data_IF_489130527378
#
_entry.id   IF_489130527378
#
_cell.length_a   1.000
_cell.length_b   1.000
_cell.length_c   1.000
_cell.angle_alpha   90.00
_cell.angle_beta   90.00
_cell.angle_gamma   90.00
#
_symmetry.space_group_name_H-M   'P 1'
#
loop_
_entity.id
_entity.type
_entity.pdbx_description
1 polymer ?
#
# COMPACT_ATOMS: atom_id res chain seq x y z
N UNK A 1 -18.16 -1.92 -8.13
CA UNK A 1 -17.28 -1.75 -6.55
C UNK A 1 -18.01 -2.67 -5.82
N UNK A 2 -18.51 -3.97 -6.42
CA UNK A 2 -19.39 -4.84 -5.20
C UNK A 2 -18.61 -5.65 -4.28
N UNK A 3 -17.36 -5.89 -4.58
CA UNK A 3 -16.22 -6.52 -4.30
C UNK A 3 -15.73 -5.88 -2.15
N UNK A 4 -15.52 -4.51 -2.10
CA UNK A 4 -15.47 -4.56 -0.44
C UNK A 4 -16.60 -4.63 -0.03
N UNK A 5 -17.63 -4.58 -0.52
CA UNK A 5 -19.32 -4.56 -0.03
C UNK A 5 -19.81 -6.15 -0.09
N UNK A 6 -19.51 -6.78 -0.49
CA UNK A 6 -19.25 -8.29 -0.91
C UNK A 6 -18.92 -9.29 0.28
N UNK A 7 -18.14 -8.98 1.08
CA UNK A 7 -17.22 -9.15 2.15
C UNK A 7 -17.82 -9.45 3.78
N UNK A 8 -18.61 -9.95 3.73
CA UNK A 8 -20.11 -10.19 4.57
C UNK A 8 -20.24 -8.72 5.55
N UNK A 9 -20.50 -9.10 6.92
CA UNK A 9 -21.09 -8.23 7.60
C UNK A 9 -19.16 -7.64 8.31
N UNK A 10 -18.46 -8.07 8.21
CA UNK A 10 -17.43 -7.74 8.29
C UNK A 10 -16.89 -6.44 7.58
N UNK A 11 -16.64 -6.09 6.59
CA UNK A 11 -16.09 -5.32 5.45
C UNK A 11 -14.81 -5.63 5.07
N UNK A 12 -13.75 -4.45 4.68
CA UNK A 12 -12.47 -4.65 4.66
C UNK A 12 -11.65 -3.66 5.11
N UNK A 13 -10.44 -3.56 5.11
CA UNK A 13 -9.52 -2.83 5.70
C UNK A 13 -8.78 -1.37 4.47
N UNK A 14 -9.33 -1.65 3.66
CA UNK A 14 -8.83 -1.16 2.44
C UNK A 14 -8.81 0.33 2.09
N UNK A 15 -10.28 0.81 3.08
CA UNK A 15 -10.82 2.47 2.94
C UNK A 15 -10.96 2.83 1.93
N UNK A 16 -11.31 2.15 0.74
CA UNK A 16 -11.62 2.95 -0.10
C UNK A 16 -13.36 3.18 -0.43
N UNK A 17 -13.73 4.56 -0.38
CA UNK A 17 -15.25 4.90 -0.98
C UNK A 17 -15.52 4.93 -2.55
N UNK A 18 -16.41 3.85 -2.38
CA UNK A 18 -17.39 4.23 -3.74
C UNK A 18 -17.79 5.82 -4.14
N UNK A 19 -18.36 6.57 -3.57
CA UNK A 19 -18.08 8.35 -3.06
C UNK A 19 -17.90 8.37 -4.26
N UNK A 20 -16.03 8.52 -4.35
CA UNK A 20 -15.04 9.21 -4.99
C UNK A 20 -14.98 8.56 -6.62
N UNK A 21 -15.43 7.57 -6.58
CA UNK A 21 -15.84 7.10 -8.00
C UNK A 21 -15.05 5.74 -8.43
N UNK A 22 -14.44 5.59 -9.88
CA UNK A 22 -13.61 4.70 -10.26
C UNK A 22 -12.56 4.58 -9.55
N UNK A 23 -11.80 4.21 -8.97
CA UNK A 23 -10.59 3.84 -8.93
C UNK A 23 -9.32 2.94 -9.96
N UNK A 24 -8.28 3.56 -10.25
CA UNK A 24 -7.55 3.46 -11.28
C UNK A 24 -6.46 2.99 -10.29
N UNK A 25 -5.85 1.76 -10.52
CA UNK A 25 -4.79 1.42 -9.57
C UNK A 25 -3.71 1.07 -10.86
N UNK A 26 -2.38 1.05 -10.73
CA UNK A 26 -1.58 0.71 -11.71
C UNK A 26 -0.50 -0.40 -11.09
N UNK A 27 0.80 -0.79 -11.18
CA UNK A 27 1.71 -1.35 -11.04
C UNK A 27 2.92 -1.53 -12.34
N UNK A 28 3.81 -0.91 -11.78
CA UNK A 28 5.16 -1.01 -12.61
C UNK A 28 5.60 -2.42 -12.41
N UNK A 29 5.64 -3.05 -13.57
CA UNK A 29 6.49 -4.55 -13.65
C UNK A 29 7.32 -4.32 -14.23
N UNK A 30 9.02 -4.75 -13.76
CA UNK A 30 9.92 -4.54 -14.68
C UNK A 30 10.58 -5.72 -14.64
N UNK A 31 11.41 -6.73 -15.66
CA UNK A 31 12.28 -7.74 -15.55
C UNK A 31 13.77 -7.31 -16.36
N UNK A 32 14.77 -7.50 -15.43
CA UNK A 32 15.68 -7.26 -15.77
C UNK A 32 16.72 -8.81 -15.53
N UNK A 33 18.20 -9.09 -16.28
CA UNK A 33 18.58 -10.28 -15.90
C UNK A 33 19.79 -9.44 -15.22
N UNK A 34 20.73 -10.50 -14.67
CA UNK A 34 22.53 -9.90 -14.21
C UNK A 34 21.84 -8.48 -12.68
N UNK A 35 22.65 -9.07 -11.63
CA UNK A 35 22.71 -7.59 -10.30
C UNK A 35 22.99 -6.78 -10.21
N UNK A 36 24.07 -6.34 -11.63
CA UNK A 36 24.70 -5.50 -12.13
C UNK A 36 23.58 -3.94 -12.16
N UNK A 37 22.17 -4.56 -12.56
CA UNK A 37 20.87 -3.54 -12.46
C UNK A 37 20.12 -3.33 -11.60
N UNK A 38 20.41 -3.82 -10.79
CA UNK A 38 19.61 -3.79 -9.38
C UNK A 38 19.09 -2.27 -9.30
N UNK A 39 20.55 -1.67 -8.81
CA UNK A 39 20.40 -0.18 -8.14
C UNK A 39 19.73 0.26 -9.75
N UNK A 40 19.88 0.35 -10.49
CA UNK A 40 19.44 1.28 -11.66
C UNK A 40 17.61 0.81 -11.98
N UNK A 41 17.45 0.01 -11.59
CA UNK A 41 15.96 -0.53 -11.99
C UNK A 41 15.10 0.54 -10.97
N UNK A 42 16.08 0.22 -9.45
CA UNK A 42 15.30 0.23 -8.28
C UNK A 42 14.90 1.38 -8.32
N UNK A 43 15.87 2.49 -8.85
CA UNK A 43 16.08 3.96 -8.83
C UNK A 43 14.75 4.45 -9.77
N UNK A 44 14.83 3.64 -11.08
CA UNK A 44 14.03 4.29 -12.09
C UNK A 44 12.68 3.54 -11.25
N UNK A 45 12.48 2.63 -10.80
CA UNK A 45 10.95 2.25 -10.50
C UNK A 45 10.37 3.77 -9.40
N UNK A 46 11.39 3.92 -8.32
CA UNK A 46 11.45 4.74 -7.76
C UNK A 46 11.09 6.66 -7.97
N UNK A 47 11.76 6.95 -9.19
CA UNK A 47 11.16 8.37 -9.98
C UNK A 47 10.48 8.29 -10.64
N UNK A 48 9.88 7.08 -11.34
CA UNK A 48 8.52 5.98 -12.04
C UNK A 48 7.23 6.75 -11.45
N UNK A 49 7.46 5.85 -10.05
CA UNK A 49 6.04 5.83 -9.04
C UNK A 49 6.25 7.42 -8.72
N UNK A 50 7.33 8.41 -8.31
CA UNK A 50 6.99 9.35 -7.75
C UNK A 50 6.61 10.80 -9.11
N UNK A 51 7.19 10.16 -10.49
CA UNK A 51 6.80 11.05 -11.19
C UNK A 51 5.16 10.78 -11.63
N UNK A 52 4.54 9.71 -11.49
CA UNK A 52 3.30 9.30 -11.64
C UNK A 52 2.31 10.09 -10.76
N UNK A 53 3.01 9.83 -9.44
CA UNK A 53 1.84 10.27 -8.10
C UNK A 53 2.52 11.89 -8.28
N UNK A 54 3.14 12.77 -8.53
CA UNK A 54 3.49 13.92 -8.88
C UNK A 54 2.47 14.60 -9.96
N UNK A 55 2.68 13.80 -11.21
CA UNK A 55 1.34 14.38 -12.29
C UNK A 55 -0.28 13.96 -11.48
N UNK A 56 -0.56 13.14 -10.92
CA UNK A 56 -1.77 13.05 -10.22
C UNK A 56 -2.27 13.90 -9.49
N UNK A 57 -1.25 14.04 -8.22
CA UNK A 57 -1.81 15.17 -7.94
C UNK A 57 -1.93 16.69 -8.07
N UNK A 58 -1.19 16.42 -8.76
CA UNK A 58 -1.50 17.94 -10.00
C UNK A 58 -2.50 18.37 -10.73
N UNK A 59 -3.25 16.94 -11.01
CA UNK A 59 -4.66 16.88 -11.59
C UNK A 59 -5.86 16.62 -10.75
N UNK A 60 -5.25 16.69 -9.72
CA UNK A 60 -6.11 16.38 -8.48
C UNK A 60 -7.24 14.98 -8.60
N UNK A 61 -6.48 14.02 -8.80
CA UNK A 61 -6.81 12.71 -9.28
C UNK A 61 -5.93 11.61 -8.19
N UNK A 62 -4.92 12.26 -7.61
CA UNK A 62 -4.40 11.55 -6.96
C UNK A 62 -4.74 10.68 -5.79
N UNK A 63 -5.22 10.07 -5.22
CA UNK A 63 -5.67 8.61 -3.80
C UNK A 63 -4.10 7.73 -3.31
N UNK A 64 -4.22 8.20 -1.59
CA UNK A 64 -3.16 7.86 -1.20
C UNK A 64 -2.94 6.14 -1.05
N UNK A 65 -4.36 5.26 -1.90
CA UNK A 65 -4.52 3.98 -1.34
C UNK A 65 -3.19 3.10 -2.39
N UNK A 66 -2.12 2.47 -1.37
CA UNK A 66 -1.70 1.55 -2.17
C UNK A 66 -2.27 0.09 -2.01
N UNK A 67 -2.20 -0.96 -2.88
CA UNK A 67 -2.43 -1.95 -2.59
C UNK A 67 -1.25 -2.93 -2.04
N UNK A 68 -1.34 -3.25 -0.60
CA UNK A 68 -0.28 -4.34 -0.21
C UNK A 68 0.34 -5.49 -0.68
N UNK A 69 -0.15 -6.46 -2.15
CA UNK A 69 -0.25 -7.44 -2.91
C UNK A 69 1.16 -6.98 -3.88
N UNK A 70 0.55 -5.67 -4.40
CA UNK A 70 1.86 -4.88 -5.50
C UNK A 70 2.81 -3.95 -5.05
N UNK A 71 2.75 -3.29 -4.08
CA UNK A 71 3.33 -2.34 -3.31
C UNK A 71 4.24 -2.92 -3.10
N UNK A 72 5.65 -2.03 -4.19
CA UNK A 72 7.37 -2.12 -3.33
C UNK A 72 7.72 -1.11 -2.23
N UNK A 73 8.45 -2.30 -1.71
CA UNK A 73 9.07 -1.60 -0.50
C UNK A 73 9.17 -0.34 0.09
N UNK A 74 9.52 0.67 -1.13
CA UNK A 74 9.89 1.75 -0.68
C UNK A 74 8.02 2.66 -0.31
N UNK A 75 7.13 2.31 -0.76
CA UNK A 75 5.44 2.81 -0.83
C UNK A 75 4.91 2.36 0.40
N UNK A 76 4.89 3.51 0.94
CA UNK A 76 3.41 3.39 2.47
C UNK A 76 2.15 3.19 1.92
N UNK A 77 1.81 1.96 2.63
CA UNK A 77 0.64 1.34 2.51
C UNK A 77 -0.64 1.65 3.73
N UNK A 78 0.10 1.67 4.69
CA UNK A 78 -1.74 1.40 5.62
C UNK A 78 -2.06 3.31 5.96
N UNK A 79 -1.29 4.21 5.71
CA UNK A 79 -1.95 5.73 5.88
C UNK A 79 -2.55 5.72 4.51
N UNK A 80 -2.53 4.65 3.45
CA UNK A 80 -3.61 4.66 2.12
C UNK A 80 -4.60 4.29 2.60
N UNK A 81 -5.20 3.24 3.58
CA UNK A 81 -6.17 2.73 3.99
C UNK A 81 -6.81 3.87 4.49
N UNK A 82 -6.76 4.78 5.49
CA UNK A 82 -7.18 5.91 5.66
C UNK A 82 -7.00 5.45 7.27
N UNK A 83 -7.17 6.86 8.10
CA UNK A 83 -6.67 6.94 9.56
C UNK A 83 -7.17 5.92 10.27
N UNK A 84 -8.64 6.02 10.54
CA UNK A 84 -8.95 4.57 11.21
C UNK A 84 -9.24 3.41 10.78
N UNK A 85 -8.49 3.22 9.89
CA UNK A 85 -8.41 1.82 9.50
C UNK A 85 -6.88 1.37 9.93
N UNK A 86 -5.99 2.18 9.88
CA UNK A 86 -4.47 2.09 10.11
C UNK A 86 -4.75 1.97 11.83
N UNK A 87 -5.81 3.07 12.27
CA UNK A 87 -5.73 2.94 13.98
C UNK A 87 -6.22 1.36 14.37
N UNK A 88 -7.36 0.97 13.65
CA UNK A 88 -7.72 -0.29 13.87
C UNK A 88 -6.98 -1.55 14.06
N UNK A 89 -5.85 -1.44 12.89
CA UNK A 89 -5.40 -2.37 12.56
C UNK A 89 -4.52 -2.59 13.08
N UNK A 90 -3.55 -1.09 13.97
CA UNK A 90 -2.77 -1.23 14.56
C UNK A 90 -3.35 -1.64 15.87
N UNK A 91 -4.23 -1.60 16.49
CA UNK A 91 -5.18 -2.29 17.91
C UNK A 91 -5.22 -3.28 17.78
N UNK A 92 -5.64 -4.08 16.56
CA UNK A 92 -5.46 -5.82 16.35
C UNK A 92 -4.90 -6.35 16.39
N UNK A 93 -3.58 -5.26 15.62
CA UNK A 93 -1.89 -5.72 16.08
C UNK A 93 -1.34 -5.81 17.65
N UNK A 94 -1.87 -4.85 18.06
CA UNK A 94 -1.29 -4.56 20.22
C UNK A 94 -2.39 -5.45 20.33
N UNK A 95 -3.63 -6.53 20.27
CA UNK A 95 -3.99 -7.22 20.81
C UNK A 95 -3.64 -8.62 20.39
N UNK A 96 -3.24 -8.94 19.00
CA UNK A 96 -2.80 -10.62 18.60
C UNK A 96 -1.63 -10.42 18.90
N UNK A 97 -0.82 -9.60 18.08
CA UNK A 97 0.96 -9.50 18.98
C UNK A 97 1.38 -8.69 19.65
N UNK A 98 1.06 -9.07 20.88
CA UNK A 98 1.39 -8.08 22.12
C UNK A 98 3.18 -7.67 21.68
N UNK A 99 3.42 -9.00 21.56
CA UNK A 99 5.19 -8.83 21.57
C UNK A 99 6.11 -8.73 20.38
N UNK A 100 5.10 -7.96 19.33
CA UNK A 100 5.66 -7.57 18.00
C UNK A 100 6.60 -8.57 17.11
N UNK A 101 6.35 -9.39 17.23
CA UNK A 101 7.00 -10.62 16.74
C UNK A 101 6.86 -10.14 15.33
N UNK A 102 5.86 -10.20 14.45
CA UNK A 102 5.83 -10.23 13.21
C UNK A 102 6.23 -8.31 12.80
N UNK A 103 6.31 -7.68 13.75
CA UNK A 103 6.47 -6.15 13.58
C UNK A 103 8.37 -6.26 13.71
N UNK A 104 8.93 -7.04 14.20
CA UNK A 104 10.07 -6.78 14.62
C UNK A 104 11.25 -8.01 13.84
N UNK A 105 10.39 -9.17 14.00
CA UNK A 105 11.18 -10.31 13.48
C UNK A 105 10.95 -11.12 12.56
N UNK A 106 10.43 -10.63 11.86
CA UNK A 106 9.60 -11.02 10.08
C UNK A 106 10.23 -10.19 9.30
N UNK A 107 11.55 -10.05 8.58
CA UNK A 107 12.11 -10.22 7.34
C UNK A 107 11.13 -9.38 6.77
N UNK A 108 11.41 -8.02 5.83
CA UNK A 108 10.12 -7.60 4.96
C UNK A 108 8.83 -7.37 5.40
N UNK A 109 7.58 -6.99 4.46
CA UNK A 109 6.58 -6.83 4.59
C UNK A 109 6.35 -5.49 5.22
N UNK A 110 5.14 -4.60 5.04
CA UNK A 110 4.69 -3.91 5.67
C UNK A 110 4.41 -3.66 6.97
N UNK A 111 5.07 -3.02 7.53
CA UNK A 111 4.72 -2.90 9.45
C UNK A 111 3.85 -1.40 9.61
N UNK A 112 2.58 -1.99 10.75
CA UNK A 112 1.47 -1.01 10.52
C UNK A 112 2.08 -0.42 11.82
N UNK A 113 3.19 -0.43 12.32
CA UNK A 113 4.00 0.88 13.47
C UNK A 113 5.03 -0.35 14.16
N UNK A 114 5.51 0.37 15.12
CA UNK A 114 6.12 -0.52 16.77
C UNK A 114 5.35 0.02 17.73
#
# INVERSE_FOLDING_TARGET
>A
MAASAANGVGGNALGLDPKKGVYLAYAEVVEWLGSEHDEAVEAWAISTTYAINNATQAAGLYDHFNYMGDAAGFQAVYPGYGAANEAKLLSISRKYDPTRIFQTLLPGGFKIGT
#
